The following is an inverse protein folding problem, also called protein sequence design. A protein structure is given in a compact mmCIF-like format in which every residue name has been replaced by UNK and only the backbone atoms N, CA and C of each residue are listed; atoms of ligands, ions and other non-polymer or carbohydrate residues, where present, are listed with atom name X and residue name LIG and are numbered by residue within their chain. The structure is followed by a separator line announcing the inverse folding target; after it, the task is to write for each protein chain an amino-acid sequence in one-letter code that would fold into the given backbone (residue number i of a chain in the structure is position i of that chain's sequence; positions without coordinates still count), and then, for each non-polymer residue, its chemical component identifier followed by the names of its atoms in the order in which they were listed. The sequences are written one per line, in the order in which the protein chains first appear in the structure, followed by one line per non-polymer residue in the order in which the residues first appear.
data_IF_850539959364
#
_entry.id   IF_850539959364
#
_cell.length_a   1.000
_cell.length_b   1.000
_cell.length_c   1.000
_cell.angle_alpha   90.00
_cell.angle_beta   90.00
_cell.angle_gamma   90.00
#
_symmetry.space_group_name_H-M   'P 1'
#
loop_
_entity.id
_entity.type
_entity.pdbx_description
1 polymer ?
#
# COMPACT_ATOMS: atom_id res chain seq x y z
N UNK A 1 42.37 -36.37 -17.87
CA UNK A 1 41.30 -35.96 -17.51
C UNK A 1 41.10 -35.29 -16.11
N UNK A 2 41.41 -33.87 -16.43
CA UNK A 2 40.76 -32.79 -14.70
C UNK A 2 39.99 -32.71 -14.72
N UNK A 3 39.16 -32.77 -13.43
CA UNK A 3 37.80 -31.94 -13.17
C UNK A 3 37.83 -31.08 -12.61
N UNK A 4 36.99 -30.12 -13.21
CA UNK A 4 36.74 -28.53 -12.86
C UNK A 4 36.73 -28.31 -11.54
N UNK A 5 37.39 -27.75 -10.92
CA UNK A 5 37.01 -27.09 -9.19
C UNK A 5 36.18 -26.08 -9.85
N UNK A 6 34.90 -26.37 -8.63
CA UNK A 6 34.27 -25.14 -8.86
C UNK A 6 34.50 -24.64 -7.94
N UNK A 7 35.27 -23.09 -7.60
CA UNK A 7 35.15 -22.32 -6.74
C UNK A 7 33.51 -21.69 -6.42
N UNK A 8 33.70 -22.23 -5.11
CA UNK A 8 32.59 -21.41 -4.58
C UNK A 8 33.02 -19.79 -4.06
N UNK A 9 32.19 -18.95 -4.94
CA UNK A 9 32.57 -17.90 -4.57
C UNK A 9 31.67 -17.46 -2.87
N UNK A 10 32.50 -16.75 -2.20
CA UNK A 10 32.72 -16.64 -0.69
C UNK A 10 32.37 -15.05 -0.54
N UNK A 11 31.34 -14.72 -1.14
CA UNK A 11 30.69 -13.23 -0.89
C UNK A 11 30.76 -13.10 0.70
N UNK A 12 32.44 -12.22 0.56
CA UNK A 12 32.87 -11.53 1.24
C UNK A 12 31.86 -10.33 1.61
N UNK A 13 31.00 -10.04 2.70
CA UNK A 13 30.26 -8.83 3.24
C UNK A 13 31.05 -7.65 3.89
N UNK A 14 31.34 -7.30 2.96
CA UNK A 14 32.21 -5.88 3.47
C UNK A 14 31.28 -4.80 5.19
N UNK A 15 32.37 -4.58 5.89
CA UNK A 15 31.43 -4.12 7.35
C UNK A 15 30.31 -3.12 6.69
N UNK A 16 29.16 -3.62 6.95
CA UNK A 16 27.91 -2.80 6.63
C UNK A 16 28.33 -1.29 7.76
N UNK A 17 27.99 0.02 6.78
CA UNK A 17 28.02 0.96 7.60
C UNK A 17 26.98 1.67 8.04
N UNK A 18 27.02 1.58 9.46
CA UNK A 18 25.89 1.92 10.03
C UNK A 18 25.95 3.60 10.46
N UNK A 19 25.03 4.09 10.01
CA UNK A 19 25.25 5.61 10.14
C UNK A 19 23.85 5.99 11.27
N UNK A 20 23.96 6.86 12.21
CA UNK A 20 22.86 7.60 13.18
C UNK A 20 22.43 8.53 12.60
N UNK A 21 21.20 8.93 13.02
CA UNK A 21 20.94 10.41 12.50
C UNK A 21 19.64 10.18 14.14
N UNK A 22 19.31 12.10 14.62
CA UNK A 22 18.40 11.99 15.32
C UNK A 22 17.00 12.87 14.31
N UNK A 23 15.79 12.45 14.46
CA UNK A 23 15.04 13.46 14.27
C UNK A 23 14.75 14.31 15.42
N UNK A 24 14.08 15.93 13.76
CA UNK A 24 13.94 17.18 14.60
C UNK A 24 12.76 17.28 15.32
N UNK A 25 11.50 16.36 15.04
CA UNK A 25 10.15 16.25 15.65
C UNK A 25 10.01 14.83 16.49
N UNK A 26 9.54 15.29 17.68
CA UNK A 26 8.56 14.08 18.34
C UNK A 26 7.58 13.33 17.87
N UNK A 27 8.02 12.09 17.49
CA UNK A 27 6.54 10.88 16.61
C UNK A 27 6.72 10.03 17.06
N UNK A 28 5.91 9.22 17.29
CA UNK A 28 5.54 7.99 17.16
C UNK A 28 5.16 7.15 16.05
N UNK A 29 4.45 8.19 15.38
CA UNK A 29 3.83 7.63 13.97
C UNK A 29 4.85 7.14 12.96
N UNK A 30 4.48 6.40 11.75
CA UNK A 30 5.57 5.58 11.07
C UNK A 30 6.21 6.42 9.79
N UNK A 31 7.25 6.39 9.55
CA UNK A 31 7.97 7.09 8.51
C UNK A 31 7.35 6.60 7.40
N UNK A 32 7.17 7.48 6.75
CA UNK A 32 6.35 7.76 5.25
C UNK A 32 7.76 7.54 4.16
N UNK A 33 7.82 6.20 3.41
CA UNK A 33 8.83 6.15 2.59
C UNK A 33 8.61 6.58 1.45
N UNK A 34 9.48 6.85 0.17
CA UNK A 34 9.38 6.80 -1.03
C UNK A 34 9.96 6.11 -1.90
N UNK A 35 9.96 6.26 -3.04
CA UNK A 35 11.06 5.36 -3.85
C UNK A 35 12.60 5.90 -3.78
N UNK A 36 12.90 7.17 -3.14
CA UNK A 36 14.02 7.34 -2.80
C UNK A 36 14.82 7.51 -1.84
N UNK A 37 15.56 7.64 -1.39
CA UNK A 37 16.77 8.04 0.08
C UNK A 37 16.20 9.11 0.76
N UNK A 38 14.97 9.85 0.46
CA UNK A 38 14.13 10.85 1.77
C UNK A 38 13.24 10.02 1.92
N UNK A 39 12.58 10.49 3.28
CA UNK A 39 11.96 9.66 3.92
C UNK A 39 11.22 10.93 4.48
N UNK A 40 9.72 10.80 5.21
CA UNK A 40 8.89 11.88 5.79
C UNK A 40 8.72 11.59 7.84
N UNK A 41 8.93 12.05 8.05
CA UNK A 41 8.09 12.18 9.42
C UNK A 41 6.88 12.59 9.69
N UNK A 42 6.09 12.66 10.35
CA UNK A 42 5.34 13.77 11.18
C UNK A 42 4.56 13.47 12.37
N UNK A 43 4.13 14.46 13.04
CA UNK A 43 2.97 13.84 14.17
C UNK A 43 1.94 14.54 14.19
N UNK A 44 0.86 13.58 14.42
CA UNK A 44 -0.92 14.26 13.69
C UNK A 44 -0.99 15.05 15.44
N UNK A 45 -0.61 15.04 16.21
CA UNK A 45 -1.35 16.11 17.76
C UNK A 45 -0.66 18.07 17.29
N UNK A 46 0.64 17.84 17.20
CA UNK A 46 1.13 19.04 17.21
C UNK A 46 1.37 19.19 15.87
N UNK A 47 0.73 18.91 14.58
CA UNK A 47 0.43 19.00 13.01
C UNK A 47 2.32 19.54 12.94
N UNK A 48 3.19 18.60 12.87
CA UNK A 48 4.28 18.92 12.29
C UNK A 48 4.53 17.81 11.33
N UNK A 49 5.78 18.24 10.32
CA UNK A 49 6.56 17.30 9.34
C UNK A 49 7.78 17.55 9.25
N UNK A 50 8.58 16.80 8.96
CA UNK A 50 9.78 16.81 9.24
C UNK A 50 10.34 15.87 7.61
N UNK A 51 11.21 16.39 6.44
CA UNK A 51 11.98 15.85 5.65
C UNK A 51 13.52 14.84 6.38
N UNK A 52 13.81 14.14 5.92
CA UNK A 52 14.80 13.11 6.23
C UNK A 52 15.53 12.41 4.93
N UNK A 53 16.96 12.96 4.95
CA UNK A 53 17.36 12.59 3.42
C UNK A 53 18.79 11.47 4.40
N UNK A 54 18.48 9.78 4.17
CA UNK A 54 18.91 9.07 4.64
C UNK A 54 20.67 9.01 4.30
N UNK A 55 20.86 9.47 2.59
CA UNK A 55 22.37 10.18 2.56
C UNK A 55 23.07 10.88 2.91
N UNK A 56 22.44 11.60 3.27
CA UNK A 56 23.26 12.94 4.06
C UNK A 56 23.34 12.39 5.68
N UNK A 57 22.29 12.59 5.53
CA UNK A 57 22.11 12.32 7.42
C UNK A 57 20.95 13.32 7.74
N UNK A 58 20.95 13.96 7.24
CA UNK A 58 20.03 15.41 7.61
C UNK A 58 19.18 15.09 7.25
N UNK A 59 18.07 16.12 8.27
CA UNK A 59 17.10 16.57 8.90
C UNK A 59 16.46 17.67 9.00
N UNK A 60 15.38 17.82 8.63
CA UNK A 60 14.65 19.16 8.87
C UNK A 60 13.15 19.45 8.91
N UNK A 61 12.49 20.39 10.01
CA UNK A 61 10.94 20.20 10.04
C UNK A 61 10.63 21.33 8.75
N UNK A 62 9.88 20.66 7.89
CA UNK A 62 8.86 21.58 7.23
C UNK A 62 8.05 22.90 7.64
N UNK A 63 7.81 24.07 6.97
CA UNK A 63 7.04 25.18 7.54
C UNK A 63 5.75 24.21 7.12
N UNK A 64 4.84 24.18 7.62
CA UNK A 64 3.17 24.30 7.38
C UNK A 64 2.38 25.31 7.03
N UNK A 65 1.53 25.77 6.31
CA UNK A 65 0.41 26.64 6.22
C UNK A 65 -0.24 26.37 7.10
N UNK A 66 -0.98 27.72 7.69
CA UNK A 66 -2.09 27.57 8.74
C UNK A 66 -3.54 26.38 8.52
N UNK A 67 -3.52 25.62 9.42
CA UNK A 67 -4.65 25.23 9.20
C UNK A 67 -4.61 23.64 8.32
N UNK A 68 -3.25 23.28 7.99
CA UNK A 68 -3.06 21.85 7.88
C UNK A 68 -3.73 21.00 8.44
N UNK A 69 -4.37 20.28 7.59
CA UNK A 69 -4.64 19.19 8.54
C UNK A 69 -4.10 17.21 7.38
N UNK A 70 -3.34 17.39 6.68
CA UNK A 70 -3.26 16.38 5.95
C UNK A 70 -1.68 16.95 4.88
N UNK A 71 -1.14 15.67 4.28
CA UNK A 71 -0.31 15.49 3.15
C UNK A 71 0.09 14.67 2.62
N UNK A 72 0.48 14.69 1.55
CA UNK A 72 1.14 13.54 0.98
C UNK A 72 2.63 13.77 0.21
N UNK A 73 3.05 13.02 -0.74
CA UNK A 73 4.43 13.53 -1.10
C UNK A 73 4.32 13.06 -2.68
N UNK A 74 5.01 14.19 -3.51
CA UNK A 74 4.99 14.43 -4.93
C UNK A 74 6.34 14.57 -5.59
N UNK A 75 6.08 13.94 -6.51
CA UNK A 75 7.35 14.99 -7.25
C UNK A 75 7.27 16.03 -8.27
N UNK A 76 7.45 17.26 -8.25
CA UNK A 76 7.11 17.94 -8.73
C UNK A 76 8.14 17.98 -9.86
N UNK A 77 7.72 18.77 -11.02
CA UNK A 77 9.01 19.26 -12.00
C UNK A 77 10.06 20.19 -11.64
N UNK A 78 11.03 20.23 -12.13
CA UNK A 78 12.26 20.95 -11.91
C UNK A 78 12.73 20.73 -10.32
N UNK A 79 12.41 19.57 -9.49
CA UNK A 79 13.24 19.08 -8.21
C UNK A 79 13.43 17.90 -8.45
N UNK A 80 14.54 17.17 -7.69
CA UNK A 80 15.21 16.06 -7.65
C UNK A 80 14.62 15.31 -6.55
N UNK A 81 14.25 16.05 -5.44
CA UNK A 81 14.29 15.45 -4.35
C UNK A 81 12.40 15.03 -4.43
N UNK A 82 12.25 14.51 -3.90
CA UNK A 82 10.60 14.25 -3.17
C UNK A 82 10.04 15.28 -2.53
N UNK A 83 8.76 15.81 -2.45
CA UNK A 83 7.87 17.12 -2.12
C UNK A 83 7.12 16.87 -1.21
N UNK A 84 6.88 17.26 -0.29
CA UNK A 84 6.23 17.23 0.91
C UNK A 84 5.23 18.25 0.11
N UNK A 85 3.41 17.62 -0.37
CA UNK A 85 2.35 18.66 -0.73
C UNK A 85 1.26 18.77 0.80
N UNK A 86 0.83 19.99 1.07
CA UNK A 86 -0.04 20.07 2.19
C UNK A 86 -1.36 20.56 1.64
N UNK A 87 -2.19 19.93 2.42
CA UNK A 87 -3.82 20.58 2.06
C UNK A 87 -4.54 21.21 3.57
N UNK A 88 -5.07 22.43 3.00
CA UNK A 88 -5.87 23.03 3.94
C UNK A 88 -6.96 23.35 3.46
N UNK A 89 -8.10 23.70 4.89
CA UNK A 89 -9.69 23.62 4.05
C UNK A 89 -9.49 24.41 2.34
N UNK A 90 -8.62 25.20 2.14
CA UNK A 90 -8.89 26.04 0.51
C UNK A 90 -7.87 26.02 -0.35
N UNK A 91 -6.69 25.42 0.04
CA UNK A 91 -5.30 25.19 -1.35
C UNK A 91 -4.79 23.91 -0.68
N UNK A 92 -3.48 24.01 -1.69
CA UNK A 92 -2.86 22.64 -1.76
C UNK A 92 -1.39 23.46 -1.80
N UNK A 93 -0.38 22.78 -1.09
CA UNK A 93 0.81 23.79 -0.54
C UNK A 93 1.79 23.12 -0.96
N UNK A 94 2.63 23.58 -1.45
CA UNK A 94 4.31 22.87 -1.58
C UNK A 94 5.52 22.92 -0.37
N UNK A 95 5.73 22.17 0.74
CA UNK A 95 6.11 22.93 1.87
C UNK A 95 7.83 22.65 2.07
N UNK A 96 8.45 23.87 2.36
CA UNK A 96 10.01 23.52 2.61
C UNK A 96 10.03 23.99 3.37
N UNK A 97 11.55 24.13 4.37
CA UNK A 97 12.01 24.03 5.29
C UNK A 97 11.43 25.99 5.73
N UNK A 98 11.58 26.86 4.89
CA UNK A 98 11.61 28.23 5.19
C UNK A 98 10.11 28.69 4.91
N UNK A 99 9.33 28.20 4.49
CA UNK A 99 8.45 28.73 3.55
C UNK A 99 7.22 27.59 3.59
N UNK A 100 5.89 27.97 3.04
CA UNK A 100 4.86 27.22 2.62
C UNK A 100 4.63 27.61 1.36
N UNK A 101 4.52 27.34 0.12
CA UNK A 101 4.09 27.74 -1.25
C UNK A 101 3.06 26.93 -1.47
N UNK A 102 1.65 28.21 -2.03
CA UNK A 102 0.34 28.29 -2.46
C UNK A 102 0.77 27.20 -3.93
N UNK A 103 0.40 26.54 -4.65
CA UNK A 103 -0.05 25.61 -6.15
C UNK A 103 -0.97 25.94 -6.18
N UNK A 104 -2.28 25.91 -5.81
CA UNK A 104 -3.68 26.75 -5.88
C UNK A 104 -4.52 26.02 -5.01
N UNK A 105 -5.39 26.83 -5.02
CA UNK A 105 -6.84 27.14 -4.40
C UNK A 105 -8.05 26.34 -5.22
N UNK A 106 -8.65 25.28 -3.92
CA UNK A 106 -9.76 24.20 -4.29
C UNK A 106 -10.90 24.79 -3.70
N UNK A 107 -11.79 24.42 -4.32
CA UNK A 107 -13.38 24.25 -3.10
C UNK A 107 -14.00 22.73 -3.14
N UNK A 108 -14.48 21.94 -2.14
CA UNK A 108 -14.54 20.50 -1.69
C UNK A 108 -14.98 20.56 -0.57
N UNK A 109 -15.91 18.83 -0.83
CA UNK A 109 -16.59 18.36 0.33
C UNK A 109 -15.30 18.55 1.90
N UNK A 110 -14.07 18.07 1.06
CA UNK A 110 -12.90 18.06 2.13
C UNK A 110 -12.66 19.35 2.88
N UNK A 111 -12.86 20.35 2.13
CA UNK A 111 -12.83 21.66 3.06
C UNK A 111 -13.80 21.87 3.86
N UNK A 112 -15.45 21.25 4.06
CA UNK A 112 -15.77 21.48 5.03
C UNK A 112 -15.85 20.08 6.47
N UNK A 113 -15.05 19.72 6.10
CA UNK A 113 -14.41 18.62 7.40
C UNK A 113 -13.71 18.66 8.27
N UNK A 114 -14.03 18.85 9.84
CA UNK A 114 -13.59 18.99 11.26
C UNK A 114 -12.69 18.00 10.96
N UNK A 115 -11.05 18.29 10.76
CA UNK A 115 -9.70 17.49 11.08
C UNK A 115 -9.46 18.06 12.09
N UNK A 116 -9.26 17.35 12.77
CA UNK A 116 -9.02 17.84 14.20
C UNK A 116 -6.86 17.09 14.23
N UNK A 117 -6.43 16.55 13.96
CA UNK A 117 -5.36 15.86 12.93
C UNK A 117 -4.61 16.18 12.32
N UNK A 118 -3.14 15.64 12.01
CA UNK A 118 -2.43 16.17 10.75
C UNK A 118 -2.43 14.60 10.47
N UNK A 119 -3.03 14.18 8.66
CA UNK A 119 -2.55 12.75 8.70
C UNK A 119 -2.08 13.00 7.62
N UNK A 120 -1.50 11.37 6.84
CA UNK A 120 -0.81 11.32 6.11
C UNK A 120 -2.26 11.06 4.28
N UNK A 121 -2.63 11.68 3.82
CA UNK A 121 -3.84 11.55 3.09
C UNK A 121 -3.60 11.58 1.23
N UNK A 122 -3.95 10.23 0.72
CA UNK A 122 -3.66 9.65 -0.18
C UNK A 122 -4.59 10.73 -1.66
N UNK A 123 -4.05 11.46 -1.87
CA UNK A 123 -4.46 12.30 -3.08
C UNK A 123 -3.04 12.87 -4.14
N UNK A 124 -2.31 12.05 -3.61
CA UNK A 124 -0.97 12.30 -5.06
C UNK A 124 -0.85 11.17 -5.84
N UNK A 125 -0.80 11.15 -6.99
CA UNK A 125 -0.29 10.00 -7.70
C UNK A 125 0.10 10.36 -9.17
N UNK A 126 0.86 9.32 -10.01
CA UNK A 126 0.79 10.27 -11.29
C UNK A 126 -0.25 9.67 -12.74
N UNK A 127 -0.87 10.40 -12.94
CA UNK A 127 -2.46 10.08 -13.32
C UNK A 127 -2.09 9.68 -15.01
N UNK A 128 -1.03 10.49 -15.54
CA UNK A 128 -0.54 10.04 -16.85
C UNK A 128 0.75 9.38 -17.74
N UNK A 129 1.39 8.50 -16.58
CA UNK A 129 2.57 7.72 -16.14
C UNK A 129 3.44 9.51 -17.28
N UNK A 130 3.50 10.56 -17.17
CA UNK A 130 5.01 11.49 -17.08
C UNK A 130 5.92 11.38 -16.14
N UNK A 131 5.87 10.46 -15.29
CA UNK A 131 7.00 10.69 -14.29
C UNK A 131 6.30 11.78 -12.74
N UNK A 132 5.98 12.82 -12.86
CA UNK A 132 5.64 13.57 -12.17
C UNK A 132 4.15 13.45 -11.42
N UNK A 133 4.17 14.32 -10.61
CA UNK A 133 2.94 13.75 -9.52
C UNK A 133 1.65 14.80 -10.37
N UNK A 134 -0.05 14.55 -10.44
CA UNK A 134 -1.02 14.94 -10.41
C UNK A 134 -1.49 15.15 -8.90
N UNK A 135 -2.93 15.54 -9.10
CA UNK A 135 -3.35 15.91 -7.81
C UNK A 135 -4.89 15.53 -7.72
N UNK A 136 -5.67 14.56 -6.98
CA UNK A 136 -6.91 14.25 -6.70
C UNK A 136 -7.70 15.36 -5.81
N UNK A 137 -8.64 16.16 -6.30
CA UNK A 137 -9.37 17.03 -5.16
C UNK A 137 -10.67 16.34 -5.13
N UNK A 138 -11.39 15.38 -4.52
CA UNK A 138 -12.63 14.51 -4.65
C UNK A 138 -13.59 15.94 -4.07
N UNK A 139 -14.85 15.66 -4.74
CA UNK A 139 -16.17 15.89 -4.03
C UNK A 139 -17.21 15.01 -4.16
N UNK A 140 -18.36 15.07 -3.38
CA UNK A 140 -19.53 14.29 -3.56
C UNK A 140 -19.58 13.93 -5.66
N UNK A 141 -20.46 14.88 -5.86
CA UNK A 141 -20.91 15.14 -7.57
C UNK A 141 -19.81 15.04 -8.31
N UNK A 142 -18.41 16.07 -8.07
CA UNK A 142 -17.41 15.70 -9.18
C UNK A 142 -16.16 16.17 -8.54
N UNK A 143 -15.26 15.39 -9.06
CA UNK A 143 -14.00 15.31 -8.42
C UNK A 143 -13.02 16.58 -9.66
N UNK A 144 -11.91 16.88 -8.91
CA UNK A 144 -11.19 17.57 -10.09
C UNK A 144 -9.79 17.30 -9.77
N UNK A 145 -9.25 16.55 -10.61
CA UNK A 145 -7.51 15.94 -11.25
C UNK A 145 -7.32 17.45 -11.78
N UNK A 146 -6.02 17.58 -10.90
CA UNK A 146 -4.70 18.49 -11.37
C UNK A 146 -3.52 17.88 -11.65
N UNK A 147 -3.84 18.45 -13.38
CA UNK A 147 -2.54 17.41 -13.97
C UNK A 147 -0.93 18.84 -13.71
N UNK A 148 -0.12 18.27 -13.56
CA UNK A 148 0.94 18.92 -13.60
C UNK A 148 1.46 18.41 -15.15
N UNK A 149 2.15 20.25 -15.49
CA UNK A 149 2.85 20.28 -16.61
C UNK A 149 4.58 20.35 -16.37
N UNK A 150 5.32 20.08 -17.21
CA UNK A 150 6.82 20.48 -16.75
C UNK A 150 7.31 21.57 -16.33
N UNK A 151 6.60 22.49 -16.28
CA UNK A 151 6.63 24.12 -15.79
C UNK A 151 6.44 23.91 -14.05
N UNK A 152 6.06 22.50 -13.43
CA UNK A 152 5.59 22.47 -12.24
C UNK A 152 4.30 23.39 -11.92
N UNK A 153 3.21 23.63 -12.74
CA UNK A 153 2.04 24.45 -12.74
C UNK A 153 0.97 23.45 -12.94
N UNK A 154 0.00 23.55 -12.34
CA UNK A 154 -1.14 22.61 -11.99
C UNK A 154 -2.57 23.36 -12.99
N UNK A 155 -2.70 22.07 -13.77
CA UNK A 155 -4.12 22.28 -14.69
C UNK A 155 -5.20 21.40 -13.97
N UNK A 156 -6.49 21.97 -14.26
CA UNK A 156 -7.71 21.67 -13.37
C UNK A 156 -8.15 20.73 -14.40
N UNK A 157 -8.78 19.57 -14.73
CA UNK A 157 -9.86 18.89 -15.09
C UNK A 157 -10.55 18.27 -14.15
N UNK A 158 -11.81 19.02 -14.07
CA UNK A 158 -13.16 18.37 -13.33
C UNK A 158 -14.02 17.64 -14.22
N UNK A 159 -14.32 16.62 -13.31
CA UNK A 159 -15.12 15.73 -13.63
C UNK A 159 -16.37 14.91 -12.56
N UNK A 160 -17.43 15.04 -13.57
CA UNK A 160 -18.55 14.42 -12.50
C UNK A 160 -18.96 12.79 -12.12
N UNK A 161 -19.11 12.29 -10.82
CA UNK A 161 -18.92 11.09 -10.66
C UNK A 161 -20.52 11.21 -9.86
N UNK A 162 -20.95 9.88 -9.76
CA UNK A 162 -22.09 9.40 -8.76
C UNK A 162 -21.29 9.50 -7.15
N UNK A 163 -22.24 9.85 -6.35
CA UNK A 163 -21.99 9.66 -5.10
C UNK A 163 -22.60 8.39 -4.36
N UNK A 164 -21.71 7.68 -3.75
CA UNK A 164 -22.16 6.54 -2.90
C UNK A 164 -22.25 6.83 -1.97
N UNK A 165 -23.28 6.58 -1.31
CA UNK A 165 -23.95 6.77 0.55
C UNK A 165 -24.48 5.23 0.88
N UNK A 166 -23.92 5.14 1.79
CA UNK A 166 -24.57 4.38 2.82
C UNK A 166 -24.86 5.00 4.04
N UNK A 167 -25.92 4.26 4.83
CA UNK A 167 -27.19 5.24 5.33
C UNK A 167 -27.55 4.31 6.46
N UNK A 168 -27.61 4.84 7.87
CA UNK A 168 -28.07 4.49 8.79
C UNK A 168 -29.19 5.33 9.36
N UNK A 169 -30.35 5.01 9.40
CA UNK A 169 -31.20 5.73 10.56
C UNK A 169 -31.05 5.17 11.98
N UNK A 170 -31.26 6.48 12.80
CA UNK A 170 -31.16 6.17 14.43
C UNK A 170 -32.47 6.76 15.00
N UNK A 171 -32.74 6.49 15.87
CA UNK A 171 -33.35 7.96 16.69
C UNK A 171 -33.15 9.27 16.89
N UNK A 172 -31.88 9.35 17.08
CA UNK A 172 -30.76 10.56 16.91
C UNK A 172 -30.90 11.16 15.38
N UNK A 173 -31.06 10.65 14.28
CA UNK A 173 -31.79 11.08 12.53
C UNK A 173 -30.71 9.86 12.08
N UNK A 174 -30.68 10.23 10.28
CA UNK A 174 -29.63 10.14 9.77
C UNK A 174 -28.59 9.93 9.40
N UNK A 175 -27.69 8.97 9.83
CA UNK A 175 -26.09 9.40 9.40
C UNK A 175 -25.59 8.56 8.02
N UNK A 176 -24.99 9.17 7.27
CA UNK A 176 -24.68 9.21 5.72
C UNK A 176 -22.92 8.46 5.88
N UNK A 177 -22.34 7.52 5.56
CA UNK A 177 -21.00 7.79 5.52
C UNK A 177 -20.62 7.48 3.85
N UNK A 178 -19.89 7.98 3.37
CA UNK A 178 -20.06 8.51 1.78
C UNK A 178 -18.38 7.90 1.83
N UNK A 179 -17.91 7.38 0.29
CA UNK A 179 -16.94 6.49 0.17
C UNK A 179 -16.15 7.56 -0.76
N UNK A 180 -15.33 8.06 -0.73
CA UNK A 180 -14.49 8.80 -1.54
C UNK A 180 -12.79 8.28 -2.06
N UNK A 181 -13.58 7.34 -3.20
CA UNK A 181 -11.83 6.94 -3.74
C UNK A 181 -10.61 7.97 -3.90
N UNK A 182 -10.02 8.26 -3.47
CA UNK A 182 -8.73 8.79 -4.11
C UNK A 182 -7.27 8.31 -4.87
N UNK A 183 -7.83 6.77 -4.93
CA UNK A 183 -6.38 6.03 -5.72
C UNK A 183 -7.63 5.56 -6.27
N UNK A 184 -7.30 6.02 -8.17
CA UNK A 184 -6.97 5.19 -9.08
C UNK A 184 -6.05 3.65 -9.47
N UNK A 185 -7.14 3.09 -10.33
CA UNK A 185 -5.97 2.09 -11.10
C UNK A 185 -6.01 2.41 -12.35
N UNK A 186 -4.46 2.49 -12.62
CA UNK A 186 -3.74 3.40 -13.66
C UNK A 186 -3.41 2.38 -14.77
N UNK A 187 -4.31 2.61 -15.76
CA UNK A 187 -3.97 1.64 -16.85
C UNK A 187 -5.01 2.26 -18.48
N UNK A 188 -4.35 1.37 -19.30
CA UNK A 188 -5.18 1.81 -20.82
C UNK A 188 -5.95 1.13 -21.36
N UNK A 189 -7.20 1.38 -20.46
CA UNK A 189 -8.41 0.40 -20.08
C UNK A 189 -8.78 0.48 -21.35
N UNK A 190 -9.56 1.72 -22.74
CA UNK A 190 -9.65 1.36 -23.88
C UNK A 190 -8.33 0.48 -24.52
N UNK A 191 -7.30 0.38 -24.90
CA UNK A 191 -6.12 0.40 -25.65
C UNK A 191 -6.14 1.12 -26.76
N UNK A 192 -6.36 2.65 -26.12
CA UNK A 192 -5.54 3.65 -27.30
C UNK A 192 -4.50 4.57 -27.26
N UNK A 193 -3.43 3.68 -26.17
CA UNK A 193 -2.38 4.11 -26.04
C UNK A 193 -2.10 5.29 -24.57
N UNK A 194 -3.35 5.77 -23.85
CA UNK A 194 -3.47 6.92 -23.14
C UNK A 194 -3.68 6.18 -22.06
N UNK A 195 -3.33 6.79 -20.61
CA UNK A 195 -3.48 5.92 -19.48
C UNK A 195 -5.11 6.51 -18.76
N UNK A 196 -5.84 5.57 -18.89
CA UNK A 196 -7.00 5.70 -17.88
C UNK A 196 -7.22 5.70 -16.27
N UNK A 197 -7.98 6.21 -15.71
CA UNK A 197 -8.46 6.53 -14.62
C UNK A 197 -9.46 5.23 -13.98
N UNK A 198 -9.37 3.90 -13.02
CA UNK A 198 -10.22 3.13 -12.71
C UNK A 198 -10.58 3.49 -11.44
N UNK A 199 -11.67 3.81 -10.92
CA UNK A 199 -12.33 3.86 -9.49
C UNK A 199 -12.94 2.87 -9.08
N UNK A 200 -12.33 1.93 -8.18
CA UNK A 200 -13.13 0.91 -7.80
C UNK A 200 -14.08 0.61 -6.48
N UNK A 201 -15.02 0.51 -6.20
CA UNK A 201 -16.14 0.52 -5.16
C UNK A 201 -16.52 -0.98 -4.89
N UNK A 202 -16.99 -1.58 -3.88
CA UNK A 202 -17.25 -2.90 -3.60
C UNK A 202 -17.99 -3.78 -4.50
N UNK A 203 -19.17 -2.98 -5.39
CA UNK A 203 -20.12 -3.26 -6.03
C UNK A 203 -19.92 -2.62 -7.47
N UNK A 204 -19.42 -2.32 -7.86
CA UNK A 204 -18.28 -1.77 -8.86
C UNK A 204 -17.44 -0.94 -9.54
N UNK A 205 -17.08 -0.71 -10.50
CA UNK A 205 -16.00 0.11 -10.94
C UNK A 205 -16.59 1.27 -12.14
N UNK A 206 -15.88 2.45 -12.23
CA UNK A 206 -16.03 3.56 -13.43
C UNK A 206 -14.42 3.63 -13.54
N UNK A 207 -14.77 4.06 -14.78
CA UNK A 207 -13.46 4.60 -15.56
C UNK A 207 -13.21 6.22 -15.89
N UNK A 208 -12.35 7.04 -15.46
CA UNK A 208 -12.56 7.91 -16.54
C UNK A 208 -11.15 7.62 -17.65
N UNK A 209 -11.98 7.95 -18.62
CA UNK A 209 -11.14 8.16 -20.00
C UNK A 209 -10.43 8.95 -20.66
N UNK A 210 -9.27 9.11 -20.80
CA UNK A 210 -8.16 10.16 -20.96
C UNK A 210 -7.81 10.02 -22.56
N UNK A 211 -7.91 11.35 -23.34
CA UNK A 211 -7.63 10.85 -24.99
C UNK A 211 -5.91 12.14 -25.16
N UNK A 212 -5.67 12.53 -26.30
CA UNK A 212 -4.75 13.40 -26.69
C UNK A 212 -5.07 14.93 -26.26
N UNK A 213 -6.12 14.96 -25.75
CA UNK A 213 -6.52 16.24 -25.42
C UNK A 213 -7.00 16.64 -23.71
N UNK A 214 -6.50 15.60 -23.06
CA UNK A 214 -6.72 15.41 -21.18
C UNK A 214 -7.91 14.28 -21.11
N UNK A 215 -8.60 14.20 -19.79
CA UNK A 215 -9.67 13.24 -19.49
C UNK A 215 -10.57 13.76 -19.33
N UNK A 216 -11.79 13.03 -19.93
CA UNK A 216 -13.12 13.22 -20.12
C UNK A 216 -14.09 13.80 -18.80
N UNK A 217 -15.00 14.52 -18.87
CA UNK A 217 -15.85 15.16 -17.89
C UNK A 217 -16.52 14.54 -17.06
N UNK A 218 -16.69 12.94 -17.42
CA UNK A 218 -17.75 11.72 -16.58
C UNK A 218 -16.95 10.83 -16.71
N UNK A 219 -17.61 9.83 -15.49
CA UNK A 219 -16.90 8.76 -15.38
C UNK A 219 -18.06 7.65 -15.88
N UNK A 220 -16.99 6.56 -16.83
CA UNK A 220 -18.42 5.82 -17.34
C UNK A 220 -18.21 4.41 -16.65
N UNK A 221 -19.19 3.64 -16.35
CA UNK A 221 -19.40 2.61 -15.57
C UNK A 221 -18.60 1.34 -16.03
N UNK A 222 -17.95 0.87 -15.83
CA UNK A 222 -17.28 -1.03 -16.21
C UNK A 222 -18.42 -2.18 -16.13
N UNK A 223 -18.78 -3.00 -17.19
CA UNK A 223 -19.26 -3.91 -16.94
C UNK A 223 -18.70 -4.98 -16.43
N UNK A 224 -18.25 -5.31 -15.80
CA UNK A 224 -17.83 -6.54 -15.38
C UNK A 224 -18.64 -8.06 -15.73
N UNK A 225 -19.61 -7.92 -16.45
CA UNK A 225 -20.63 -8.98 -16.88
C UNK A 225 -20.59 -10.54 -15.95
N UNK A 226 -20.76 -9.85 -14.45
CA UNK A 226 -20.96 -10.97 -13.47
C UNK A 226 -21.88 -10.33 -12.34
N UNK A 227 -23.03 -10.86 -11.39
CA UNK A 227 -23.34 -10.29 -10.87
C UNK A 227 -23.07 -9.67 -9.01
N UNK A 228 -22.82 -8.33 -9.16
CA UNK A 228 -22.21 -8.07 -7.48
C UNK A 228 -23.88 -7.79 -6.87
N UNK A 229 -23.17 -7.54 -5.49
CA UNK A 229 -24.17 -7.35 -4.51
C UNK A 229 -24.93 -9.01 -4.11
N UNK A 230 -25.63 -8.22 -3.58
CA UNK A 230 -26.72 -9.59 -3.04
C UNK A 230 -26.87 -10.70 -4.15
N UNK A 231 -26.54 -12.28 -3.94
CA UNK A 231 -26.88 -13.21 -4.80
C UNK A 231 -28.46 -13.85 -4.58
N UNK A 232 -29.03 -14.12 -5.57
CA UNK A 232 -30.18 -14.97 -5.18
C UNK A 232 -30.30 -16.14 -4.63
N UNK A 233 -29.06 -16.79 -4.29
CA UNK A 233 -29.20 -18.37 -3.45
C UNK A 233 -28.47 -17.26 -1.66
N UNK A 234 -28.85 -15.82 -1.29
CA UNK A 234 -28.50 -15.49 -0.51
C UNK A 234 -27.05 -14.87 0.23
N UNK A 235 -26.21 -15.13 -0.53
CA UNK A 235 -24.80 -14.72 -0.47
C UNK A 235 -24.72 -13.71 -0.96
N UNK A 236 -23.13 -12.83 -0.57
CA UNK A 236 -23.12 -11.92 -1.03
C UNK A 236 -21.59 -11.38 -2.17
N UNK A 237 -21.62 -11.02 -3.48
CA UNK A 237 -20.08 -10.81 -4.01
C UNK A 237 -19.90 -9.58 -4.10
N UNK A 238 -18.48 -9.35 -3.66
CA UNK A 238 -17.65 -7.80 -3.51
C UNK A 238 -16.65 -8.02 -4.85
N UNK A 239 -16.77 -6.66 -5.55
CA UNK A 239 -15.22 -6.52 -5.77
C UNK A 239 -13.95 -6.44 -4.86
N UNK A 240 -12.81 -7.20 -5.05
CA UNK A 240 -12.13 -7.19 -3.95
C UNK A 240 -10.54 -6.41 -4.00
N UNK A 241 -10.70 -6.66 -5.58
CA UNK A 241 -9.28 -5.83 -6.23
C UNK A 241 -9.57 -5.78 -7.50
N UNK A 242 -8.59 -4.11 -7.64
CA UNK A 242 -8.56 -4.33 -9.32
C UNK A 242 -7.29 -4.51 -9.55
N UNK A 243 -6.78 -4.98 -10.68
CA UNK A 243 -5.24 -4.89 -11.12
C UNK A 243 -4.94 -5.53 -12.28
N UNK A 244 -3.83 -5.32 -12.58
CA UNK A 244 -3.17 -5.99 -14.06
C UNK A 244 -2.00 -7.35 -13.46
N UNK A 245 -2.83 -8.99 -13.25
CA UNK A 245 -2.37 -9.37 -12.27
C UNK A 245 -1.29 -10.60 -13.26
N UNK A 246 -1.36 -10.64 -14.21
CA UNK A 246 -0.02 -11.10 -15.39
C UNK A 246 0.77 -10.37 -16.21
N UNK A 247 0.23 -9.18 -16.19
CA UNK A 247 1.33 -7.63 -17.02
C UNK A 247 0.78 -7.85 -18.68
N UNK A 248 -0.33 -8.18 -18.73
CA UNK A 248 -0.28 -8.41 -20.20
C UNK A 248 -0.85 -6.78 -20.34
N UNK A 249 -1.22 -5.94 -20.06
CA UNK A 249 -1.84 -4.74 -20.01
C UNK A 249 -3.08 -4.28 -20.02
N UNK A 250 -3.78 -5.69 -19.12
CA UNK A 250 -5.37 -5.55 -19.65
C UNK A 250 -5.67 -5.55 -17.51
N UNK A 251 -7.04 -4.93 -17.23
CA UNK A 251 -7.62 -4.84 -16.38
C UNK A 251 -7.78 -6.30 -16.25
N UNK A 252 -7.41 -6.56 -14.87
CA UNK A 252 -8.36 -7.60 -14.43
C UNK A 252 -9.09 -7.42 -13.04
N UNK A 253 -9.76 -8.26 -12.33
CA UNK A 253 -10.41 -8.23 -11.25
C UNK A 253 -10.38 -9.45 -10.56
N UNK A 254 -10.66 -9.04 -9.36
CA UNK A 254 -11.03 -10.52 -8.14
C UNK A 254 -12.19 -9.84 -7.09
N UNK A 255 -12.83 -10.94 -7.26
CA UNK A 255 -14.10 -11.02 -6.33
C UNK A 255 -13.84 -12.05 -4.88
N UNK A 256 -14.60 -11.44 -3.75
CA UNK A 256 -14.98 -11.82 -2.59
C UNK A 256 -16.34 -12.76 -2.35
N UNK A 257 -16.91 -13.86 -2.32
CA UNK A 257 -18.50 -14.48 -2.80
C UNK A 257 -18.58 -15.28 -1.03
N UNK A 258 -19.62 -14.55 -0.20
CA UNK A 258 -19.54 -15.20 0.94
C UNK A 258 -21.34 -14.75 1.62
N UNK A 259 -21.79 -15.85 2.51
CA UNK A 259 -22.71 -15.66 3.29
C UNK A 259 -22.68 -14.64 4.26
N UNK A 260 -23.61 -13.67 4.12
CA UNK A 260 -23.60 -12.62 5.54
C UNK A 260 -24.06 -13.54 6.97
N UNK A 261 -23.17 -13.10 7.40
CA UNK A 261 -23.56 -13.68 9.23
C UNK A 261 -23.04 -12.04 10.09
N UNK A 262 -23.33 -12.71 11.31
CA UNK A 262 -23.36 -11.70 12.40
C UNK A 262 -22.42 -12.44 13.84
N UNK A 263 -22.22 -11.04 14.13
CA UNK A 263 -21.53 -11.36 15.49
C UNK A 263 -20.57 -12.83 15.57
N UNK A 264 -20.27 -13.87 16.34
CA UNK A 264 -19.07 -14.47 16.35
C UNK A 264 -19.09 -15.42 15.07
N UNK A 265 -20.16 -15.60 14.32
CA UNK A 265 -19.90 -16.86 13.11
C UNK A 265 -19.77 -16.48 12.39
N UNK A 266 -18.78 -14.65 12.46
CA UNK A 266 -18.33 -14.63 10.76
C UNK A 266 -16.43 -14.88 11.09
N UNK A 267 -15.86 -15.10 12.42
CA UNK A 267 -14.94 -15.84 12.50
C UNK A 267 -15.06 -17.15 11.92
N UNK A 268 -16.08 -17.69 11.53
CA UNK A 268 -16.10 -19.03 10.58
C UNK A 268 -16.52 -19.01 9.38
N UNK A 269 -16.88 -17.94 8.99
CA UNK A 269 -17.35 -17.63 7.08
C UNK A 269 -16.33 -17.98 6.57
N UNK A 270 -16.84 -18.95 5.27
CA UNK A 270 -16.16 -19.40 4.50
C UNK A 270 -16.02 -18.09 2.95
N UNK A 271 -15.32 -17.92 2.50
CA UNK A 271 -15.21 -16.86 1.11
C UNK A 271 -14.54 -17.57 0.36
N UNK A 272 -15.08 -17.48 -0.99
CA UNK A 272 -15.21 -17.89 -1.92
C UNK A 272 -14.27 -16.74 -2.95
N UNK A 273 -12.79 -17.05 -3.27
CA UNK A 273 -12.54 -15.98 -4.22
C UNK A 273 -11.76 -16.56 -5.62
N UNK A 274 -12.47 -15.58 -6.62
CA UNK A 274 -12.38 -15.78 -7.90
C UNK A 274 -11.72 -14.30 -8.30
N UNK A 275 -10.54 -14.59 -9.38
CA UNK A 275 -10.27 -14.11 -10.54
C UNK A 275 -10.58 -14.04 -11.83
N UNK A 276 -10.86 -12.80 -12.78
CA UNK A 276 -11.40 -12.98 -14.12
C UNK A 276 -10.11 -12.34 -14.88
N UNK A 277 -9.61 -12.82 -15.64
CA UNK A 277 -8.67 -12.36 -16.25
C UNK A 277 -9.51 -10.61 -17.46
N UNK A 278 -8.81 -10.44 -18.08
CA UNK A 278 -8.72 -8.92 -19.26
C UNK A 278 -9.01 -9.68 -20.41
N UNK A 279 -9.49 -9.23 -21.17
CA UNK A 279 -9.61 -9.30 -22.83
C UNK A 279 -9.72 -8.27 -23.50
N UNK A 280 -9.86 -8.62 -24.59
CA UNK A 280 -9.98 -7.52 -25.83
C UNK A 280 -11.55 -7.33 -26.18
N UNK A 281 -12.39 -7.89 -25.47
CA UNK A 281 -13.97 -7.34 -25.21
C UNK A 281 -14.61 -6.86 -23.57
N UNK A 282 -13.38 -7.26 -22.78
CA UNK A 282 -13.75 -7.20 -21.38
C UNK A 282 -13.03 -7.81 -20.49
N UNK A 283 -14.11 -8.88 -19.96
CA UNK A 283 -13.28 -9.78 -19.25
C UNK A 283 -13.48 -11.41 -19.23
N UNK A 284 -13.00 -12.49 -19.43
CA UNK A 284 -12.73 -13.46 -19.35
C UNK A 284 -13.97 -14.73 -18.63
N UNK A 285 -14.86 -15.04 -19.77
CA UNK A 285 -15.89 -15.97 -19.04
C UNK A 285 -15.88 -16.88 -18.55
N UNK A 286 -14.83 -17.44 -18.40
CA UNK A 286 -13.51 -18.16 -17.77
C UNK A 286 -13.20 -18.19 -16.64
N UNK A 287 -13.48 -18.16 -15.14
CA UNK A 287 -12.54 -17.26 -14.33
C UNK A 287 -11.88 -18.57 -13.86
N UNK A 288 -10.88 -18.16 -12.74
CA UNK A 288 -10.01 -18.95 -12.47
C UNK A 288 -10.43 -18.67 -10.81
N UNK A 289 -10.75 -20.14 -10.16
CA UNK A 289 -10.93 -19.96 -8.59
C UNK A 289 -9.52 -19.92 -7.74
N UNK A 290 -9.60 -18.94 -6.79
CA UNK A 290 -8.37 -19.10 -5.78
C UNK A 290 -9.38 -19.72 -4.65
N UNK A 291 -8.08 -20.51 -3.74
CA UNK A 291 -8.17 -20.75 -2.41
C UNK A 291 -9.61 -19.93 -1.57
N UNK A 292 -10.17 -20.62 -0.91
CA UNK A 292 -10.96 -20.19 0.03
C UNK A 292 -10.47 -19.92 1.03
N UNK A 293 -11.07 -19.22 1.60
CA UNK A 293 -10.67 -18.45 2.91
C UNK A 293 -11.41 -18.46 3.71
N UNK A 294 -11.03 -18.19 5.32
CA UNK A 294 -12.12 -18.50 6.43
C UNK A 294 -12.06 -17.51 7.00
N UNK A 295 -12.85 -16.50 7.71
CA UNK A 295 -12.94 -15.72 8.84
C UNK A 295 -12.00 -14.70 8.37
N UNK A 296 -10.91 -14.02 9.37
CA UNK A 296 -9.85 -12.76 8.84
C UNK A 296 -9.07 -13.24 8.19
N UNK A 297 -8.47 -14.94 7.47
CA UNK A 297 -7.63 -15.04 6.36
C UNK A 297 -7.86 -14.32 5.29
N UNK A 298 -6.42 -13.91 4.68
CA UNK A 298 -7.00 -13.09 3.40
C UNK A 298 -5.74 -13.95 2.05
N UNK A 299 -6.32 -13.32 0.87
CA UNK A 299 -5.45 -13.62 -0.26
C UNK A 299 -5.00 -12.33 -0.64
N UNK A 300 -3.73 -12.41 -1.13
CA UNK A 300 -3.07 -10.91 -1.55
C UNK A 300 -2.12 -11.04 -2.84
N UNK A 301 -2.60 -10.31 -3.61
CA UNK A 301 -1.69 -10.82 -4.99
C UNK A 301 -1.09 -8.93 -5.34
N UNK A 302 -0.14 -8.50 -4.70
CA UNK A 302 0.67 -7.46 -5.13
C UNK A 302 2.21 -7.56 -4.99
N UNK A 303 3.01 -8.75 -5.35
CA UNK A 303 3.99 -8.80 -5.42
C UNK A 303 4.65 -10.07 -6.44
N UNK A 304 5.23 -9.89 -7.20
CA UNK A 304 5.75 -10.46 -8.37
C UNK A 304 7.34 -10.96 -7.32
N UNK A 305 7.62 -12.13 -6.87
CA UNK A 305 8.94 -12.33 -6.14
C UNK A 305 9.75 -13.07 -6.79
N UNK A 306 9.68 -13.47 -7.90
CA UNK A 306 10.82 -13.82 -8.90
C UNK A 306 10.81 -12.90 -10.02
N UNK A 307 10.18 -11.41 -9.88
CA UNK A 307 10.83 -10.83 -10.67
C UNK A 307 10.44 -11.55 -11.95
N UNK A 308 9.56 -12.38 -12.84
CA UNK A 308 8.87 -12.76 -13.75
C UNK A 308 8.01 -12.24 -14.85
N UNK A 309 7.50 -10.96 -14.14
CA UNK A 309 6.32 -10.04 -14.72
C UNK A 309 4.85 -10.79 -14.15
N UNK A 310 4.83 -12.01 -13.65
CA UNK A 310 3.62 -12.38 -12.82
C UNK A 310 3.37 -12.29 -11.48
N UNK A 311 2.48 -11.29 -10.86
CA UNK A 311 2.01 -11.19 -9.51
C UNK A 311 1.56 -12.59 -8.75
N UNK A 312 2.35 -13.40 -7.83
CA UNK A 312 2.17 -14.51 -7.08
C UNK A 312 1.13 -14.09 -6.00
N UNK A 313 0.64 -15.13 -6.05
CA UNK A 313 -0.84 -15.16 -4.51
C UNK A 313 -0.02 -15.74 -3.68
N UNK A 314 -0.77 -14.87 -2.41
CA UNK A 314 -0.29 -14.68 -1.30
C UNK A 314 -1.02 -15.05 -0.03
N UNK A 315 -1.20 -16.56 0.89
CA UNK A 315 -2.44 -16.97 1.70
C UNK A 315 -2.02 -16.94 2.89
N UNK A 316 -2.32 -15.92 3.59
CA UNK A 316 -2.48 -15.21 5.12
C UNK A 316 -3.92 -16.09 6.05
N UNK A 317 -3.41 -17.48 6.54
CA UNK A 317 -4.22 -17.53 7.45
C UNK A 317 -4.11 -17.51 8.71
N UNK A 318 -4.90 -16.98 8.97
CA UNK A 318 -5.45 -16.14 10.49
C UNK A 318 -5.89 -16.90 11.21
N UNK A 319 -5.84 -17.73 12.83
CA UNK A 319 -7.02 -18.40 13.55
C UNK A 319 -7.00 -16.98 14.41
N UNK A 320 -8.71 -16.80 14.50
CA UNK A 320 -9.00 -15.79 15.84
C UNK A 320 -10.06 -16.96 16.86
N UNK A 321 -9.73 -17.39 17.58
CA UNK A 321 -10.56 -18.24 18.46
C UNK A 321 -10.79 -17.52 19.72
N UNK A 322 -12.35 -17.54 20.13
CA UNK A 322 -12.42 -16.81 21.59
C UNK A 322 -11.61 -16.80 22.73
N UNK A 323 -10.25 -17.69 22.44
CA UNK A 323 -9.47 -17.55 23.39
C UNK A 323 -8.24 -15.97 23.44
N UNK A 324 -8.36 -15.93 22.13
CA UNK A 324 -7.56 -15.02 21.30
C UNK A 324 -8.44 -13.52 21.84
N UNK A 325 -9.64 -14.11 21.36
CA UNK A 325 -10.91 -12.65 21.87
C UNK A 325 -10.33 -12.44 23.42
N UNK A 326 -10.77 -13.59 23.90
CA UNK A 326 -10.59 -13.54 25.66
C UNK A 326 -9.51 -12.50 25.81
N UNK A 327 -7.77 -13.04 25.28
CA UNK A 327 -6.73 -12.79 25.52
C UNK A 327 -6.76 -10.97 24.90
N UNK A 328 -7.09 -10.58 24.05
CA UNK A 328 -7.18 -9.07 24.00
C UNK A 328 -8.52 -8.57 24.65
N UNK A 329 -9.25 -8.88 25.44
CA UNK A 329 -10.24 -8.15 26.20
C UNK A 329 -9.62 -7.87 27.38
N UNK A 330 -8.81 -8.72 28.29
CA UNK A 330 -8.02 -9.07 29.37
C UNK A 330 -6.87 -8.15 29.12
N UNK A 331 -6.17 -7.85 27.93
CA UNK A 331 -4.98 -7.92 27.89
C UNK A 331 -4.95 -6.14 27.58
N UNK A 332 -6.30 -5.63 27.53
CA UNK A 332 -6.74 -3.87 26.87
C UNK A 332 -6.13 -3.81 25.22
N UNK A 333 -7.13 -5.09 24.87
CA UNK A 333 -7.28 -4.76 23.55
C UNK A 333 -6.78 -5.59 22.25
N UNK A 334 -5.50 -5.64 22.82
CA UNK A 334 -5.00 -6.28 21.52
C UNK A 334 -3.87 -7.61 21.96
N UNK A 335 -3.89 -8.43 21.01
CA UNK A 335 -3.26 -9.35 21.32
C UNK A 335 -2.54 -10.27 20.38
N UNK A 336 -0.72 -10.56 20.03
CA UNK A 336 -0.04 -11.48 19.39
C UNK A 336 -0.85 -13.08 18.74
N UNK A 337 -0.92 -13.13 17.59
CA UNK A 337 -1.63 -14.04 17.11
C UNK A 337 -0.22 -14.75 15.97
N UNK A 338 -0.83 -16.27 15.87
CA UNK A 338 0.03 -16.81 14.58
C UNK A 338 -0.36 -16.50 13.67
N UNK A 339 0.00 -16.48 12.58
CA UNK A 339 0.00 -16.13 10.62
C UNK A 339 0.66 -17.18 9.91
N UNK A 340 -0.04 -18.07 9.36
CA UNK A 340 0.94 -18.98 8.69
C UNK A 340 0.49 -18.08 7.30
N UNK A 341 1.87 -18.00 6.72
CA UNK A 341 1.56 -17.65 5.25
C UNK A 341 2.37 -18.82 4.40
N UNK A 342 1.39 -18.68 2.80
CA UNK A 342 1.59 -19.58 2.04
C UNK A 342 2.09 -19.07 0.65
N UNK A 343 2.49 -18.95 0.24
CA UNK A 343 2.87 -18.61 -1.51
C UNK A 343 2.84 -19.61 -2.56
N UNK A 344 2.00 -18.98 -3.87
CA UNK A 344 1.81 -20.01 -5.09
C UNK A 344 2.27 -19.02 -6.11
N UNK A 345 3.17 -19.58 -6.10
CA UNK A 345 3.59 -19.26 -7.86
C UNK A 345 2.55 -18.97 -9.25
N UNK A 346 2.23 -17.75 -9.76
CA UNK A 346 1.45 -17.62 -11.06
C UNK A 346 2.27 -18.67 -12.04
N UNK A 347 1.41 -19.32 -12.88
CA UNK A 347 1.60 -20.16 -13.88
C UNK A 347 1.53 -18.71 -15.26
N UNK A 348 1.54 -19.33 -16.00
CA UNK A 348 1.83 -18.63 -17.55
C UNK A 348 0.47 -18.41 -18.10
N UNK A 349 -0.73 -19.33 -17.69
CA UNK A 349 -2.04 -19.17 -18.20
C UNK A 349 -3.04 -18.76 -17.13
N UNK A 350 -2.36 -17.82 -16.05
CA UNK A 350 -3.39 -16.81 -15.22
C UNK A 350 -3.32 -17.84 -13.89
N UNK A 351 -3.51 -18.84 -13.99
CA UNK A 351 -3.49 -19.70 -12.85
C UNK A 351 -2.77 -20.00 -11.81
N UNK A 352 -2.58 -20.57 -10.41
CA UNK A 352 -1.58 -20.45 -9.54
C UNK A 352 -1.15 -21.95 -8.94
N UNK A 353 -0.08 -22.11 -8.79
CA UNK A 353 0.56 -23.88 -8.32
C UNK A 353 -0.43 -24.22 -7.15
N UNK A 354 -0.49 -25.16 -7.35
CA UNK A 354 -1.77 -26.09 -6.77
C UNK A 354 -0.92 -26.36 -5.21
N UNK A 355 0.81 -26.23 -5.23
CA UNK A 355 1.25 -26.27 -4.11
C UNK A 355 1.73 -25.22 -3.42
N UNK A 356 1.73 -24.54 -2.09
CA UNK A 356 2.89 -23.82 -1.71
C UNK A 356 4.66 -24.04 -2.33
N UNK A 357 5.06 -23.02 -2.25
CA UNK A 357 6.59 -22.96 -2.67
C UNK A 357 7.05 -23.07 -1.26
N UNK A 358 6.56 -21.89 -0.47
CA UNK A 358 7.25 -21.73 1.03
C UNK A 358 5.93 -21.52 1.90
N UNK A 359 6.07 -22.39 3.34
CA UNK A 359 5.10 -21.80 4.38
C UNK A 359 6.37 -20.62 5.57
N UNK A 360 5.32 -19.65 6.29
CA UNK A 360 5.94 -18.99 6.71
C UNK A 360 5.15 -18.82 8.08
N UNK A 361 5.77 -19.47 9.46
CA UNK A 361 5.23 -19.09 10.64
C UNK A 361 5.39 -17.38 10.84
N UNK A 362 4.54 -16.81 10.79
CA UNK A 362 4.58 -15.33 11.30
C UNK A 362 4.16 -14.84 12.74
N UNK A 363 4.31 -13.87 12.99
CA UNK A 363 3.63 -13.14 14.39
C UNK A 363 3.28 -11.82 13.90
N UNK A 364 1.79 -12.00 14.27
CA UNK A 364 0.76 -10.65 13.79
C UNK A 364 0.39 -9.85 15.25
N UNK A 365 0.39 -8.92 15.58
CA UNK A 365 -0.60 -8.02 16.82
C UNK A 365 -2.04 -7.77 16.27
N UNK A 366 -3.10 -7.99 16.62
CA UNK A 366 -4.42 -7.70 16.04
C UNK A 366 -5.15 -7.20 17.39
N UNK A 367 -5.93 -6.46 16.94
CA UNK A 367 -6.57 -5.12 17.83
C UNK A 367 -8.13 -5.47 18.04
N UNK A 368 -8.58 -5.26 18.70
CA UNK A 368 -10.26 -5.11 18.66
C UNK A 368 -11.00 -3.78 17.98
N UNK A 369 -10.41 -2.93 17.77
CA UNK A 369 -10.26 -1.76 17.14
C UNK A 369 -10.69 -1.52 15.44
N UNK A 370 -10.27 -2.98 15.47
CA UNK A 370 -10.41 -3.23 13.56
C UNK A 370 -9.19 -2.46 12.64
N UNK A 371 -7.92 -1.63 13.26
CA UNK A 371 -7.19 -1.18 12.68
C UNK A 371 -6.28 -1.89 11.80
N UNK A 372 -5.59 -1.60 10.90
CA UNK A 372 -5.27 -2.39 10.06
C UNK A 372 -3.50 -3.02 10.87
N UNK A 373 -4.23 -4.76 10.90
CA UNK A 373 -2.79 -5.36 11.48
C UNK A 373 -2.02 -5.86 10.87
N UNK A 374 -1.03 -6.22 10.50
CA UNK A 374 -0.11 -6.83 9.28
C UNK A 374 1.04 -7.79 10.18
N UNK A 375 1.94 -8.52 9.85
CA UNK A 375 2.69 -9.40 10.18
C UNK A 375 4.28 -7.89 10.54
N UNK A 376 5.01 -8.36 10.96
CA UNK A 376 6.72 -8.01 11.12
C UNK A 376 7.67 -8.22 10.11
N UNK A 377 6.89 -8.65 9.00
CA UNK A 377 7.43 -9.08 6.95
C UNK A 377 7.49 -7.72 6.57
N UNK A 378 8.71 -7.48 5.89
CA UNK A 378 9.25 -6.65 4.72
C UNK A 378 9.97 -7.20 3.64
N UNK A 379 9.17 -6.96 2.41
CA UNK A 379 10.19 -7.16 1.16
C UNK A 379 10.30 -6.16 0.45
N UNK A 380 11.62 -6.99 -0.18
CA UNK A 380 12.43 -6.04 -1.00
C UNK A 380 13.94 -6.92 -1.28
N UNK A 381 14.19 -6.35 -2.40
CA UNK A 381 15.83 -7.47 -3.14
C UNK A 381 16.44 -6.90 -1.90
N UNK A 382 17.01 -7.17 -1.14
CA UNK A 382 18.56 -6.68 -0.31
C UNK A 382 19.79 -7.81 -0.79
N UNK A 383 19.48 -8.00 -1.68
CA UNK A 383 20.84 -8.77 -1.94
C UNK A 383 21.14 -8.11 -3.49
N UNK A 384 20.50 -8.02 -3.93
CA UNK A 384 20.55 -7.50 -5.46
C UNK A 384 20.72 -8.40 -6.65
N UNK A 385 19.77 -9.56 -6.46
CA UNK A 385 19.46 -10.28 -7.78
C UNK A 385 18.21 -10.33 -8.37
N UNK A 386 17.59 -9.29 -8.17
CA UNK A 386 16.32 -8.59 -8.29
C UNK A 386 15.24 -9.22 -8.02
N UNK A 387 15.34 -10.43 -7.52
CA UNK A 387 14.18 -11.28 -6.67
C UNK A 387 14.20 -10.49 -5.24
N UNK A 388 12.48 -10.32 -4.97
CA UNK A 388 12.41 -10.22 -3.45
C UNK A 388 12.54 -10.94 -2.28
N UNK A 389 13.29 -10.69 -1.64
CA UNK A 389 13.32 -11.15 -0.26
C UNK A 389 12.56 -10.49 0.62
N UNK A 390 12.25 -12.22 1.79
CA UNK A 390 11.15 -11.53 2.85
C UNK A 390 12.15 -11.45 4.04
N UNK A 391 11.67 -10.73 4.83
CA UNK A 391 12.64 -10.31 6.25
C UNK A 391 12.02 -10.24 7.35
N UNK A 392 11.89 -11.18 8.02
CA UNK A 392 10.53 -11.41 9.28
C UNK A 392 11.06 -11.19 10.51
N UNK A 393 10.90 -9.96 11.36
CA UNK A 393 11.41 -9.82 12.78
C UNK A 393 10.82 -11.22 13.41
N UNK A 394 11.56 -11.63 13.73
CA UNK A 394 11.55 -13.23 14.76
C UNK A 394 11.48 -12.67 16.08
N UNK A 395 12.25 -11.61 16.85
CA UNK A 395 11.98 -11.52 17.62
C UNK A 395 12.82 -9.87 17.78
N UNK A 396 12.90 -9.15 19.44
CA UNK A 396 13.51 -8.26 19.85
C UNK A 396 14.89 -7.36 19.27
N UNK A 397 15.70 -9.12 18.71
CA UNK A 397 17.33 -8.70 18.41
C UNK A 397 17.56 -9.83 17.09
N UNK A 398 16.57 -10.32 16.61
CA UNK A 398 16.74 -10.92 15.32
C UNK A 398 15.87 -11.04 14.33
N UNK A 399 16.11 -10.62 12.92
CA UNK A 399 15.56 -10.42 11.73
C UNK A 399 15.78 -12.38 10.99
N UNK A 400 15.17 -12.76 10.25
CA UNK A 400 14.85 -13.84 9.46
C UNK A 400 15.00 -13.13 8.28
N UNK A 401 15.62 -13.81 7.53
CA UNK A 401 15.88 -13.57 5.82
C UNK A 401 15.68 -14.70 5.02
N UNK A 402 14.65 -14.71 4.25
CA UNK A 402 14.42 -16.02 3.43
C UNK A 402 14.71 -15.19 1.93
N UNK A 403 15.65 -15.66 1.27
CA UNK A 403 16.15 -15.32 0.27
C UNK A 403 15.57 -15.43 -1.19
N UNK A 404 15.08 -14.52 -1.74
CA UNK A 404 13.84 -14.64 -3.54
C UNK A 404 14.46 -16.15 -4.38
N UNK A 405 13.85 -16.89 -4.05
CA UNK A 405 14.48 -17.68 -5.99
C UNK A 405 13.06 -17.99 -6.93
N UNK A 406 13.41 -18.50 -7.87
CA UNK A 406 13.12 -18.31 -9.22
C UNK A 406 11.34 -19.50 -8.97
N UNK A 407 11.77 -20.60 -8.57
CA UNK A 407 10.79 -21.92 -8.62
C UNK A 407 9.95 -21.17 -7.18
N UNK A 408 10.47 -21.65 -5.87
CA UNK A 408 9.82 -21.37 -4.88
C UNK A 408 9.27 -20.34 -4.26
N UNK A 409 9.73 -19.12 -4.82
CA UNK A 409 9.48 -17.71 -4.27
C UNK A 409 10.60 -17.18 -3.28
N UNK A 410 10.62 -18.25 -2.51
CA UNK A 410 11.46 -18.37 -1.35
C UNK A 410 12.48 -18.77 -1.08
N UNK A 411 13.45 -19.24 -0.62
CA UNK A 411 14.56 -20.42 -0.05
C UNK A 411 13.71 -20.96 1.34
N UNK A 412 13.38 -21.44 1.79
CA UNK A 412 12.97 -22.38 2.83
C UNK A 412 14.00 -21.97 4.27
N UNK A 413 15.66 -21.95 3.50
CA UNK A 413 16.51 -21.74 4.20
C UNK A 413 16.76 -20.37 5.06
N UNK A 414 16.64 -20.19 5.98
CA UNK A 414 16.72 -18.37 6.18
C UNK A 414 18.19 -17.94 6.95
N UNK A 415 18.30 -16.73 6.42
CA UNK A 415 19.19 -15.97 7.14
C UNK A 415 18.82 -15.57 8.63
N UNK A 416 20.06 -16.18 9.68
CA UNK A 416 19.76 -14.83 11.17
C UNK A 416 20.30 -13.70 10.86
N UNK A 417 19.70 -12.60 11.21
CA UNK A 417 20.79 -11.40 11.03
C UNK A 417 20.83 -10.99 12.94
N UNK A 418 21.53 -10.99 13.77
CA UNK A 418 21.25 -10.85 15.12
C UNK A 418 21.96 -9.18 15.13
N UNK A 419 20.64 -8.05 15.60
CA UNK A 419 21.01 -6.67 16.15
C UNK A 419 19.42 -6.10 17.14
N UNK A 420 20.40 -4.69 17.85
CA UNK A 420 19.17 -4.42 18.48
C UNK A 420 17.85 -3.83 17.76
N UNK A 421 16.61 -4.17 17.49
CA UNK A 421 15.36 -4.20 16.53
C UNK A 421 14.77 -2.97 17.53
N UNK A 422 13.58 -2.05 16.67
CA UNK A 422 12.82 -1.03 16.94
C UNK A 422 11.46 -2.07 17.98
N UNK A 423 11.11 -1.43 18.73
CA UNK A 423 9.60 -2.48 19.62
C UNK A 423 9.10 -2.10 18.30
N UNK A 424 8.15 -1.09 17.62
CA UNK A 424 7.22 -0.96 17.01
C UNK A 424 7.71 -1.93 15.50
N UNK A 425 6.85 -2.76 15.27
CA UNK A 425 6.98 -3.09 13.27
C UNK A 425 7.01 -2.47 12.40
N UNK A 426 6.37 -0.89 12.47
CA UNK A 426 6.53 -0.23 11.77
C UNK A 426 7.57 1.11 11.59
N UNK A 427 8.66 0.30 12.77
CA UNK A 427 9.94 1.10 12.71
C UNK A 427 10.98 0.78 11.74
N UNK A 428 10.79 -0.46 11.36
CA UNK A 428 11.75 -0.92 10.25
C UNK A 428 11.69 -0.70 9.02
N UNK A 429 12.10 -0.47 7.92
CA UNK A 429 11.54 -0.28 6.54
C UNK A 429 12.82 -0.83 5.99
N UNK A 430 12.94 -1.13 3.93
CA UNK A 430 13.56 -1.49 3.36
C UNK A 430 13.70 -0.23 2.44
N UNK A 431 15.03 0.77 2.08
CA UNK A 431 15.26 1.32 1.25
C UNK A 431 16.40 1.49 0.72
N UNK A 432 16.06 1.79 -1.04
CA UNK A 432 17.75 1.47 -1.72
C UNK A 432 18.11 3.17 -1.28
N UNK A 433 18.75 3.22 -0.32
CA UNK A 433 19.63 4.39 0.63
C UNK A 433 20.33 5.14 -1.41
N UNK A 434 21.54 3.64 -0.97
CA UNK A 434 22.93 4.20 -2.34
C UNK A 434 22.77 4.31 -3.85
N UNK A 435 21.40 3.68 -3.93
CA UNK A 435 21.04 3.29 -5.11
C UNK A 435 21.79 2.60 -6.10
N UNK A 436 21.89 1.54 -5.50
CA UNK A 436 22.83 0.18 -5.91
C UNK A 436 21.69 -0.87 -6.01
N UNK A 437 20.73 -1.09 -6.61
CA UNK A 437 19.64 -1.86 -7.03
C UNK A 437 19.28 -2.32 -5.30
N UNK A 438 19.50 -2.50 -4.38
CA UNK A 438 19.42 -3.11 -2.85
C UNK A 438 18.57 -2.46 -2.15
N UNK A 439 18.11 -2.63 -1.65
CA UNK A 439 17.42 -2.41 -0.61
C UNK A 439 18.25 -2.21 0.71
N UNK A 440 18.38 -1.44 2.14
CA UNK A 440 19.13 -1.20 2.71
C UNK A 440 18.02 -1.18 3.88
N UNK A 441 18.53 -1.40 5.18
CA UNK A 441 18.18 -1.40 6.43
C UNK A 441 17.71 0.21 6.63
N UNK A 442 16.80 0.26 7.39
CA UNK A 442 16.43 1.22 8.18
C UNK A 442 15.58 1.70 9.24
N UNK A 443 16.22 1.63 10.55
CA UNK A 443 15.22 1.60 11.93
C UNK A 443 15.21 2.19 12.85
N UNK A 444 13.59 2.89 13.38
CA UNK A 444 13.59 3.97 13.84
C UNK A 444 13.41 3.18 15.48
N UNK A 445 13.92 4.21 16.38
CA UNK A 445 14.11 4.00 17.94
C UNK A 445 13.41 4.81 18.34
N UNK A 446 12.31 4.74 18.89
CA UNK A 446 11.39 6.01 19.71
C UNK A 446 11.39 5.44 21.01
N UNK A 447 12.02 6.46 21.47
CA UNK A 447 11.89 6.97 23.17
C UNK A 447 10.39 7.04 23.65
N UNK A 448 9.81 6.73 24.57
CA UNK A 448 8.43 6.77 25.22
C UNK A 448 7.77 8.32 25.10
N UNK A 449 9.04 9.60 25.11
CA UNK A 449 8.08 11.21 24.99
C UNK A 449 8.27 11.18 23.61
N UNK A 450 8.50 10.50 22.61
CA UNK A 450 8.44 10.42 21.05
C UNK A 450 9.64 10.97 20.91
N UNK A 451 11.16 10.95 21.29
CA UNK A 451 11.99 11.55 20.67
C UNK A 451 12.24 10.29 19.72
N UNK A 452 12.97 10.40 18.73
CA UNK A 452 13.43 9.03 17.94
C UNK A 452 14.45 9.43 17.23
N UNK A 453 15.43 8.54 16.82
CA UNK A 453 16.53 8.22 16.30
C UNK A 453 16.86 7.38 14.85
N UNK A 454 17.30 7.28 14.13
CA UNK A 454 17.11 6.63 12.68
C UNK A 454 18.52 5.94 12.89
N UNK A 455 18.60 4.88 12.73
CA UNK A 455 19.60 3.95 11.90
C UNK A 455 19.54 2.99 10.98
N UNK A 456 20.26 3.76 10.17
CA UNK A 456 20.38 2.82 8.36
C UNK A 456 21.90 1.84 8.61
N UNK A 457 21.42 1.01 8.15
CA UNK A 457 22.49 -0.49 7.08
C UNK A 457 22.62 -0.65 5.83
N UNK A 458 23.50 -0.22 5.54
CA UNK A 458 23.87 -0.52 3.91
C UNK A 458 24.23 -1.84 4.34
N UNK A 459 23.31 -2.86 2.62
CA UNK A 459 23.98 -4.20 2.11
C UNK A 459 24.68 -4.59 1.30
#
# INVERSE_FOLDING_TARGET
MLKPLCYSLAILLTPASVFAQTMVIKTTDELITTDSPTLFAYNKESKQLEVINLLTSKSHELTLPKNAFGFDVATIANTTDKQALVLTESGVYKSTAGEAELLFNYSSVISQLKVDKFEKINFVFDANNDGLSDILIPDLTSSTLYIQNNEGAFKPNRFEQAAEYNGRFSEKGLALEVNINNQPVIIDFNKDGVSDLVFASDFGANVLLANAQGYADALTPINFNIELGELSNGETRKIKQLLDVNNDGLLDFTTRQFKPTQGMDSLDIKIAHTLYLGNEGGFSATPINLFETQGPSELLLKTDFNNDGLIDLQKMDLDIGLGTIASMAMGGGSTDVDVEMNLYKQQSDGSFASKSGIELDLEMEVGMNGGESSPALYLGDINGDSQIDAVYKYSKKTLHIYYGEQDSLLNKKRKKLKLTLPKNNKDILLVDINQDGKKDFVFKFTEKDGTSKIKTQLN
#
